data_IF_709735256580
#
_entry.id   IF_709735256580
#
_cell.length_a   1.000
_cell.length_b   1.000
_cell.length_c   1.000
_cell.angle_alpha   90.00
_cell.angle_beta   90.00
_cell.angle_gamma   90.00
#
_symmetry.space_group_name_H-M   'P 1'
#
loop_
_entity.id
_entity.type
_entity.pdbx_description
1 polymer ?
#
# COMPACT_ATOMS: atom_id res chain seq x y z
N UNK A 1 -16.39 -8.80 -4.16
CA UNK A 1 -16.27 -7.57 -3.99
C UNK A 1 -15.91 -6.52 -4.69
N UNK A 2 -16.66 -5.18 -4.95
CA UNK A 2 -16.22 -4.11 -5.68
C UNK A 2 -14.39 -3.46 -5.16
N UNK A 3 -13.55 -3.25 -5.38
CA UNK A 3 -12.38 -2.37 -6.01
C UNK A 3 -12.74 -0.64 -5.51
N UNK A 4 -12.44 -0.47 -4.58
CA UNK A 4 -12.44 1.32 -3.67
C UNK A 4 -11.17 2.17 -4.04
N UNK A 5 -11.50 3.16 -3.73
CA UNK A 5 -10.10 4.06 -3.68
C UNK A 5 -11.02 4.97 -3.14
N UNK A 6 -10.26 5.46 -1.97
CA UNK A 6 -10.18 5.74 -0.85
C UNK A 6 -8.99 7.18 -0.40
N UNK A 7 -9.47 8.32 -0.13
CA UNK A 7 -8.26 9.23 0.16
C UNK A 7 -8.90 9.60 1.52
N UNK A 8 -7.14 10.06 2.24
CA UNK A 8 -7.19 10.14 3.54
C UNK A 8 -6.04 10.65 4.14
N UNK A 9 -5.76 11.34 5.27
CA UNK A 9 -4.62 11.78 6.03
C UNK A 9 -4.07 9.95 7.10
N UNK A 10 -3.11 9.81 7.02
CA UNK A 10 -2.78 8.85 7.82
C UNK A 10 -2.25 9.04 9.07
N UNK A 11 -2.89 8.38 9.97
CA UNK A 11 -1.88 8.45 11.32
C UNK A 11 -1.73 6.36 11.77
N UNK A 12 -0.90 6.82 13.11
CA UNK A 12 -1.00 5.54 14.04
C UNK A 12 -0.33 4.14 12.82
N UNK A 13 0.68 4.21 11.71
CA UNK A 13 1.32 3.43 11.35
C UNK A 13 2.39 3.00 11.82
N UNK A 14 2.10 1.27 11.63
CA UNK A 14 2.49 0.18 11.84
C UNK A 14 3.13 -0.57 11.15
N UNK A 15 4.34 -1.07 11.53
CA UNK A 15 4.98 -2.05 10.06
C UNK A 15 5.71 -3.13 10.73
N UNK A 16 5.40 -4.46 10.74
CA UNK A 16 5.68 -5.45 11.30
C UNK A 16 6.51 -6.31 10.09
N UNK A 17 7.50 -6.23 10.33
CA UNK A 17 8.62 -7.47 9.01
C UNK A 17 8.34 -8.81 9.39
N UNK A 18 8.30 -9.61 8.44
CA UNK A 18 8.52 -11.15 8.75
C UNK A 18 9.39 -12.00 7.74
N UNK A 19 10.02 -12.41 8.30
CA UNK A 19 11.13 -13.33 7.04
C UNK A 19 10.25 -14.33 6.24
N UNK A 20 10.87 -14.13 4.79
CA UNK A 20 9.93 -14.52 4.00
C UNK A 20 11.30 -15.67 3.07
N UNK A 21 10.62 -17.02 2.78
CA UNK A 21 11.93 -17.77 1.86
C UNK A 21 12.05 -17.08 0.88
N UNK A 22 13.41 -17.16 0.54
CA UNK A 22 13.61 -17.06 -0.96
C UNK A 22 13.16 -18.31 -1.68
N UNK A 23 12.11 -17.99 -2.66
CA UNK A 23 12.45 -18.93 -3.42
C UNK A 23 13.46 -19.32 -5.01
N UNK A 24 14.35 -20.23 -4.26
CA UNK A 24 15.29 -21.17 -4.75
C UNK A 24 16.37 -19.96 -5.42
N UNK A 25 17.79 -20.47 -5.34
CA UNK A 25 19.20 -20.42 -5.98
C UNK A 25 20.25 -18.61 -5.27
N UNK A 26 19.63 -18.11 -4.06
CA UNK A 26 20.35 -16.93 -3.84
C UNK A 26 20.96 -17.46 -2.60
N UNK A 27 22.09 -17.79 -1.83
CA UNK A 27 22.57 -18.13 -0.74
C UNK A 27 23.06 -17.55 0.16
N UNK A 28 22.24 -16.09 0.17
CA UNK A 28 22.27 -15.32 1.12
C UNK A 28 21.09 -13.98 1.34
N UNK A 29 20.20 -13.95 0.75
CA UNK A 29 19.29 -12.75 1.15
C UNK A 29 18.17 -13.26 2.00
N UNK A 30 18.42 -12.58 3.27
CA UNK A 30 17.17 -13.37 3.91
C UNK A 30 16.20 -11.55 3.29
N UNK A 31 15.20 -12.12 2.55
CA UNK A 31 14.23 -11.36 1.67
C UNK A 31 13.11 -11.31 3.11
N UNK A 32 12.98 -9.87 3.31
CA UNK A 32 11.74 -9.35 4.22
C UNK A 32 10.70 -9.07 3.93
N UNK A 33 9.05 -9.42 4.33
CA UNK A 33 8.32 -8.79 3.89
C UNK A 33 7.71 -8.36 4.76
N UNK A 34 6.92 -7.66 4.62
CA UNK A 34 5.90 -6.40 6.09
C UNK A 34 4.85 -6.34 5.81
N UNK A 35 4.21 -6.57 6.57
CA UNK A 35 2.79 -6.01 6.98
C UNK A 35 3.00 -4.67 7.54
N UNK A 36 2.01 -3.49 6.85
CA UNK A 36 1.87 -2.15 7.28
C UNK A 36 0.53 -2.40 7.61
N UNK A 37 0.50 -1.53 8.48
CA UNK A 37 -1.14 -1.44 9.10
C UNK A 37 -1.49 0.03 9.36
N UNK A 38 -2.33 0.86 9.43
CA UNK A 38 -2.46 2.41 9.63
C UNK A 38 -4.45 2.69 9.73
N UNK A 39 -4.08 3.89 10.16
CA UNK A 39 -5.64 4.27 10.39
C UNK A 39 -5.60 5.07 9.02
N UNK A 40 -6.65 6.02 7.94
CA UNK A 40 -6.90 6.09 7.19
C UNK A 40 -8.19 7.42 7.51
N UNK A 41 -8.13 8.59 8.00
CA UNK A 41 -8.70 9.22 8.10
C UNK A 41 -9.59 10.43 6.91
N UNK A 42 -10.63 10.21 6.82
CA UNK A 42 -10.97 10.93 5.07
C UNK A 42 -11.38 12.38 5.66
N UNK A 43 -12.13 13.05 4.55
CA UNK A 43 -12.08 14.37 4.54
C UNK A 43 -13.47 14.62 5.75
N UNK A 44 -14.49 13.61 5.56
CA UNK A 44 -15.73 13.40 6.58
C UNK A 44 -15.06 13.19 7.99
N UNK A 45 -14.22 12.85 8.40
CA UNK A 45 -13.63 12.45 9.93
C UNK A 45 -13.92 11.27 10.49
N UNK A 46 -13.94 10.26 8.69
CA UNK A 46 -14.35 8.85 8.93
C UNK A 46 -12.82 7.64 9.01
N UNK A 47 -12.91 7.17 9.94
CA UNK A 47 -11.67 6.28 10.02
C UNK A 47 -11.90 4.75 9.61
N UNK A 48 -10.77 4.21 8.61
CA UNK A 48 -10.88 2.72 8.24
C UNK A 48 -9.66 2.70 8.48
N UNK A 49 -9.20 1.99 9.20
CA UNK A 49 -8.09 0.49 9.34
C UNK A 49 -7.61 -0.30 8.25
N UNK A 50 -6.81 0.53 7.68
CA UNK A 50 -5.62 0.09 6.36
C UNK A 50 -4.93 -0.97 6.68
N UNK A 51 -5.13 -2.01 5.61
CA UNK A 51 -3.99 -3.30 6.17
C UNK A 51 -3.22 -3.57 4.46
N UNK A 52 -2.03 -3.40 4.65
CA UNK A 52 -0.81 -3.25 3.13
C UNK A 52 0.04 -4.40 3.51
N UNK A 53 -0.12 -5.29 2.71
CA UNK A 53 1.27 -6.31 2.88
C UNK A 53 1.84 -6.15 1.57
N UNK A 54 3.61 -5.89 1.87
CA UNK A 54 4.43 -5.91 0.79
C UNK A 54 5.24 -7.21 1.19
N UNK A 55 5.62 -7.49 -0.04
CA UNK A 55 6.32 -8.99 -0.33
C UNK A 55 7.66 -8.36 -0.83
N UNK A 56 8.89 -9.10 -0.30
CA UNK A 56 9.89 -8.95 -0.72
C UNK A 56 10.88 -7.84 -1.18
N UNK A 57 10.24 -5.98 -0.57
CA UNK A 57 10.37 -4.77 -0.36
C UNK A 57 10.41 -4.26 1.07
N UNK A 58 11.25 -3.20 1.03
CA UNK A 58 11.35 -2.09 2.32
C UNK A 58 9.69 -1.40 2.30
N UNK A 59 9.07 -0.98 3.62
CA UNK A 59 7.69 -0.69 3.83
C UNK A 59 8.08 0.89 2.85
N UNK A 60 6.75 1.30 2.27
CA UNK A 60 6.84 2.62 1.98
C UNK A 60 7.05 3.80 2.79
N UNK A 61 7.36 4.56 2.43
CA UNK A 61 8.70 6.11 3.55
C UNK A 61 6.95 7.09 3.72
N UNK A 62 6.05 6.34 4.31
CA UNK A 62 5.13 7.11 4.91
C UNK A 62 4.74 7.80 6.12
N UNK A 63 4.26 8.92 6.52
CA UNK A 63 4.81 9.38 7.89
C UNK A 63 3.35 9.71 8.32
N UNK A 64 2.78 9.79 9.47
CA UNK A 64 1.83 10.34 10.33
C UNK A 64 1.38 12.09 9.69
N UNK A 65 0.40 12.07 9.71
CA UNK A 65 -0.17 13.09 8.64
C UNK A 65 0.18 13.52 7.37
N UNK A 66 0.64 12.26 6.58
CA UNK A 66 0.57 11.88 5.44
C UNK A 66 -0.60 11.92 4.74
N UNK A 67 -1.00 12.72 3.27
CA UNK A 67 -2.26 12.79 2.83
C UNK A 67 -2.10 11.64 1.45
N UNK A 68 -2.99 10.37 1.48
CA UNK A 68 -2.51 9.38 0.28
C UNK A 68 -4.10 9.29 -0.11
N UNK A 69 -3.62 8.83 -1.24
CA UNK A 69 -4.87 8.04 -1.82
C UNK A 69 -4.45 6.02 -1.94
N UNK A 70 -5.70 5.60 -1.16
CA UNK A 70 -5.43 4.16 -1.41
C UNK A 70 -6.38 3.10 -2.37
N UNK A 71 -5.92 2.40 -3.13
CA UNK A 71 -7.13 1.49 -4.24
C UNK A 71 -6.95 0.35 -3.08
N UNK A 72 -7.72 -0.02 -2.76
CA UNK A 72 -8.13 -1.22 -1.88
C UNK A 72 -9.67 -2.13 -1.76
N UNK A 73 -9.87 -3.02 -1.23
CA UNK A 73 -11.16 -3.67 -1.03
C UNK A 73 -11.13 -4.15 0.27
N UNK A 74 -12.47 -3.53 0.99
CA UNK A 74 -13.19 -3.99 2.37
C UNK A 74 -13.78 -5.50 2.51
N UNK A 75 -12.82 -5.57 3.43
CA UNK A 75 -13.24 -7.10 3.98
C UNK A 75 -12.16 -8.54 3.49
N UNK A 76 -12.45 -9.73 3.66
CA UNK A 76 -11.73 -11.08 3.48
C UNK A 76 -10.71 -11.15 2.43
N UNK A 77 -9.65 -11.25 2.79
CA UNK A 77 -8.42 -11.42 2.32
C UNK A 77 -8.25 -12.83 3.05
N UNK A 78 -8.97 -13.83 2.12
CA UNK A 78 -8.03 -15.27 2.34
C UNK A 78 -8.04 -15.74 3.68
N UNK A 79 -9.10 -16.17 4.49
CA UNK A 79 -8.84 -17.14 5.73
C UNK A 79 -8.34 -16.34 7.39
N UNK A 80 -7.96 -15.23 7.33
CA UNK A 80 -7.48 -14.03 8.31
C UNK A 80 -7.90 -12.96 8.11
N UNK A 81 -8.50 -12.42 8.94
CA UNK A 81 -8.74 -10.91 9.81
C UNK A 81 -9.90 -10.31 9.23
N UNK A 82 -10.74 -9.93 10.34
CA UNK A 82 -11.65 -8.99 10.19
C UNK A 82 -12.80 -8.11 9.02
N UNK A 83 -13.90 -8.12 8.65
CA UNK A 83 -14.84 -7.75 8.50
C UNK A 83 -14.34 -6.21 7.70
N UNK A 84 -13.89 -5.61 9.33
CA UNK A 84 -13.56 -4.16 9.19
C UNK A 84 -12.51 -3.13 8.81
N UNK A 85 -11.82 -4.14 8.54
CA UNK A 85 -10.40 -3.85 7.90
C UNK A 85 -10.62 -3.38 5.99
N UNK A 86 -9.87 -2.45 5.63
CA UNK A 86 -9.48 -2.17 4.32
C UNK A 86 -8.14 -2.62 3.81
N UNK A 87 -8.10 -3.88 2.79
CA UNK A 87 -6.85 -4.01 2.40
C UNK A 87 -6.58 -3.40 1.22
N UNK A 88 -5.41 -2.54 1.47
CA UNK A 88 -4.76 -1.73 0.43
C UNK A 88 -4.13 -2.89 -0.61
N UNK A 89 -4.24 -2.73 -2.12
CA UNK A 89 -4.16 -3.48 -3.36
C UNK A 89 -2.87 -2.31 -3.75
N UNK A 90 -2.89 -0.71 -3.55
CA UNK A 90 -2.01 0.10 -3.79
C UNK A 90 -2.14 1.26 -3.10
N UNK A 91 -1.17 1.93 -2.88
CA UNK A 91 -0.99 3.07 -2.11
C UNK A 91 -0.55 4.11 -3.19
N UNK A 92 -0.99 5.44 -3.20
CA UNK A 92 -0.92 6.69 -4.44
C UNK A 92 -0.21 7.75 -3.43
N UNK A 93 0.86 7.55 -3.38
CA UNK A 93 1.68 8.95 -2.52
C UNK A 93 2.03 10.18 -3.71
N UNK A 94 1.30 11.25 -3.31
CA UNK A 94 1.05 12.30 -4.49
C UNK A 94 2.15 13.38 -4.32
N UNK A 95 2.54 13.43 -2.63
CA UNK A 95 3.62 14.58 -2.37
C UNK A 95 5.17 14.07 -2.76
N UNK A 96 5.41 12.41 -2.46
CA UNK A 96 6.10 11.74 -3.20
C UNK A 96 6.37 11.11 -4.64
N UNK A 97 5.22 11.64 -5.14
CA UNK A 97 5.16 11.10 -6.47
C UNK A 97 5.90 9.40 -6.63
N UNK A 98 5.27 9.26 -5.95
CA UNK A 98 5.30 6.92 -5.96
C UNK A 98 4.10 6.71 -5.86
N UNK A 99 3.52 5.76 -6.41
CA UNK A 99 2.69 4.71 -5.87
C UNK A 99 3.55 3.14 -5.52
N UNK A 100 2.99 2.99 -4.28
CA UNK A 100 3.43 1.85 -4.25
C UNK A 100 2.45 0.26 -3.65
N UNK A 101 3.07 -0.76 -4.86
CA UNK A 101 2.05 -2.10 -5.03
C UNK A 101 2.62 -2.94 -3.67
N UNK A 102 2.23 -4.31 -3.88
CA UNK A 102 2.95 -4.92 -2.84
C UNK A 102 4.42 -5.43 -3.55
N UNK A 103 4.10 -5.76 -4.76
CA UNK A 103 5.24 -6.21 -5.49
C UNK A 103 6.43 -4.86 -5.81
N UNK A 104 6.43 -3.54 -6.28
CA UNK A 104 7.07 -3.13 -6.80
C UNK A 104 6.92 -1.24 -6.97
N UNK A 105 7.76 -0.59 -6.79
CA UNK A 105 7.74 0.46 -6.46
C UNK A 105 7.40 1.22 -7.94
N UNK A 106 6.41 2.08 -8.31
CA UNK A 106 6.10 2.92 -9.57
C UNK A 106 6.45 3.92 -9.08
N UNK A 107 7.41 5.03 -9.93
CA UNK A 107 7.45 6.44 -10.01
C UNK A 107 6.32 7.39 -10.76
N UNK A 108 5.60 7.94 -10.04
CA UNK A 108 4.52 8.66 -11.04
C UNK A 108 4.79 9.48 -12.30
N UNK A 109 6.09 9.70 -12.44
CA UNK A 109 6.66 10.37 -13.57
C UNK A 109 6.03 9.74 -14.52
N UNK A 110 6.02 8.42 -14.59
CA UNK A 110 6.04 7.26 -15.69
C UNK A 110 4.90 7.30 -15.93
N UNK A 111 3.61 7.03 -15.24
CA UNK A 111 2.47 7.86 -15.48
C UNK A 111 1.41 9.08 -16.27
N UNK A 112 2.28 9.58 -16.15
CA UNK A 112 2.01 11.34 -16.32
C UNK A 112 2.51 11.29 -18.26
N UNK A 113 3.70 10.32 -18.25
CA UNK A 113 4.14 10.09 -19.44
C UNK A 113 3.24 9.60 -20.35
N UNK A 114 2.88 8.20 -20.12
CA UNK A 114 1.72 7.29 -20.59
C UNK A 114 0.54 7.86 -20.69
N UNK A 115 -0.06 9.30 -19.94
CA UNK A 115 -1.32 9.94 -20.08
C UNK A 115 -0.79 11.08 -21.42
N UNK A 116 0.17 11.33 -21.86
CA UNK A 116 0.34 11.79 -22.87
C UNK A 116 0.80 11.75 -23.78
N UNK A 117 0.83 10.27 -23.95
CA UNK A 117 1.03 9.37 -25.37
C UNK A 117 -0.14 9.20 -25.69
N UNK A 118 -1.59 8.67 -24.94
CA UNK A 118 -2.77 8.66 -25.06
C UNK A 118 -3.55 9.60 -25.88
N UNK A 119 -2.91 10.30 -25.90
CA UNK A 119 -3.93 11.95 -26.19
C UNK A 119 -3.68 12.53 -27.67
N UNK A 120 -2.64 12.14 -28.65
CA UNK A 120 -2.15 12.05 -29.38
C UNK A 120 -2.88 10.65 -30.88
#
# INVERSE_FOLDING_TARGET
>A
MKKKCVSGIVQNISTNPFATFSRRNSRNLKVFSFDISFDLVDNSGKVRHVWFKRSFRFPPKLEDGDYIEIVGRRGYLIGLLGKKNFYAMRIIDRKRNREYTPWRNILTRSLQEKNSQVTD
#
